data_IF_758498552067
#
_entry.id   IF_758498552067
#
_cell.length_a   1.000
_cell.length_b   1.000
_cell.length_c   1.000
_cell.angle_alpha   90.00
_cell.angle_beta   90.00
_cell.angle_gamma   90.00
#
_symmetry.space_group_name_H-M   'P 1'
#
loop_
_entity.id
_entity.type
_entity.pdbx_description
1 polymer ?
#
# COMPACT_ATOMS: atom_id res chain seq x y z
N UNK A 1 20.36 17.40 -31.60
CA UNK A 1 19.73 16.25 -32.21
C UNK A 1 19.30 15.49 -31.10
N UNK A 2 19.97 15.28 -29.76
CA UNK A 2 19.52 14.19 -28.99
C UNK A 2 17.97 14.65 -28.41
N UNK A 3 17.57 15.15 -28.27
CA UNK A 3 15.85 15.96 -27.61
C UNK A 3 15.29 14.82 -28.28
N UNK A 4 15.69 14.71 -29.82
CA UNK A 4 14.52 14.09 -30.82
C UNK A 4 14.70 12.35 -30.73
N UNK A 5 15.94 12.06 -29.72
CA UNK A 5 16.04 10.65 -29.95
C UNK A 5 15.46 9.71 -28.95
N UNK A 6 15.59 10.47 -27.70
CA UNK A 6 14.45 10.19 -26.11
C UNK A 6 13.02 9.56 -26.47
N UNK A 7 12.21 10.45 -27.14
CA UNK A 7 10.67 9.65 -27.01
C UNK A 7 10.97 8.25 -27.85
N UNK A 8 12.05 8.11 -29.09
CA UNK A 8 11.92 6.55 -29.58
C UNK A 8 12.41 5.77 -29.04
N UNK A 9 13.71 6.17 -28.44
CA UNK A 9 14.26 5.24 -26.99
C UNK A 9 12.72 5.11 -25.91
N UNK A 10 12.07 5.71 -25.58
CA UNK A 10 11.26 5.22 -24.63
C UNK A 10 9.93 4.34 -25.30
N UNK A 11 9.91 4.57 -26.15
CA UNK A 11 8.38 3.85 -27.35
C UNK A 11 9.09 2.74 -26.99
N UNK A 12 10.84 2.44 -27.45
CA UNK A 12 11.30 0.89 -27.87
C UNK A 12 11.21 0.41 -26.42
N UNK A 13 11.68 0.82 -25.31
CA UNK A 13 12.10 0.27 -24.27
C UNK A 13 10.24 -0.20 -23.69
N UNK A 14 9.03 0.91 -24.04
CA UNK A 14 7.63 0.62 -23.49
C UNK A 14 7.24 -0.62 -23.97
N UNK A 15 7.59 -0.69 -25.48
CA UNK A 15 7.07 -1.84 -26.07
C UNK A 15 7.61 -2.92 -25.22
N UNK A 16 9.26 -3.10 -25.14
CA UNK A 16 9.55 -4.27 -24.97
C UNK A 16 8.78 -4.94 -23.24
N UNK A 17 9.04 -3.96 -22.53
CA UNK A 17 8.87 -3.74 -21.25
C UNK A 17 7.27 -4.66 -21.10
N UNK A 18 6.39 -3.96 -21.86
CA UNK A 18 4.78 -4.50 -21.79
C UNK A 18 4.84 -5.63 -22.18
N UNK A 19 5.41 -6.09 -22.99
CA UNK A 19 5.66 -7.93 -23.95
C UNK A 19 6.18 -8.43 -22.82
N UNK A 20 7.26 -8.17 -22.04
CA UNK A 20 7.95 -8.87 -20.88
C UNK A 20 7.07 -9.09 -19.90
N UNK A 21 6.47 -7.84 -19.34
CA UNK A 21 5.20 -8.27 -18.04
C UNK A 21 3.99 -9.17 -18.72
N UNK A 22 3.80 -8.77 -19.96
CA UNK A 22 2.68 -9.44 -20.29
C UNK A 22 3.18 -11.52 -20.62
N UNK A 23 4.14 -11.62 -21.17
CA UNK A 23 4.64 -13.04 -20.63
C UNK A 23 4.67 -13.23 -19.48
N UNK A 24 5.23 -12.30 -18.23
CA UNK A 24 5.35 -12.94 -17.16
C UNK A 24 4.26 -13.28 -16.45
N UNK A 25 3.28 -12.06 -16.61
CA UNK A 25 1.47 -12.49 -15.86
C UNK A 25 0.71 -13.77 -16.58
N UNK A 26 1.28 -14.03 -18.11
CA UNK A 26 0.51 -15.10 -18.48
C UNK A 26 1.03 -16.35 -17.86
N UNK A 27 2.58 -16.84 -18.10
CA UNK A 27 3.55 -17.86 -17.42
C UNK A 27 3.44 -17.80 -16.25
N UNK A 28 2.56 -17.09 -15.02
CA UNK A 28 2.64 -17.10 -13.51
C UNK A 28 1.32 -16.78 -12.94
N UNK A 29 0.20 -17.09 -14.34
CA UNK A 29 -1.60 -16.64 -14.16
C UNK A 29 -1.68 -17.84 -12.96
N UNK A 30 -1.43 -19.04 -12.61
CA UNK A 30 -2.53 -19.21 -11.53
C UNK A 30 -0.99 -19.66 -10.51
N UNK A 31 -0.01 -19.02 -10.31
CA UNK A 31 1.68 -19.01 -9.29
C UNK A 31 0.62 -19.31 -8.28
N UNK A 32 1.29 -19.90 -6.90
CA UNK A 32 0.42 -19.70 -5.52
C UNK A 32 0.82 -18.67 -5.10
N UNK A 33 0.27 -18.36 -4.21
CA UNK A 33 0.55 -17.01 -3.20
C UNK A 33 1.04 -17.27 -1.82
N UNK A 34 2.45 -16.86 -1.52
CA UNK A 34 2.78 -16.94 -0.50
C UNK A 34 2.67 -16.07 0.63
N UNK A 35 2.99 -15.84 1.56
CA UNK A 35 2.69 -14.51 3.25
C UNK A 35 2.07 -13.84 3.07
N UNK A 36 2.10 -12.85 3.28
CA UNK A 36 0.96 -11.40 2.75
C UNK A 36 -0.21 -11.84 1.65
N UNK A 37 0.67 -12.27 0.59
CA UNK A 37 -0.42 -12.58 -0.46
C UNK A 37 -1.47 -13.72 -0.10
N UNK A 38 -1.07 -14.72 0.15
CA UNK A 38 -1.28 -16.18 0.59
C UNK A 38 -2.51 -15.68 1.85
N UNK A 39 -2.67 -14.54 2.90
CA UNK A 39 -3.05 -14.27 3.77
C UNK A 39 -4.58 -13.19 3.48
N UNK A 40 -4.41 -12.59 2.41
CA UNK A 40 -5.38 -12.03 1.53
C UNK A 40 -6.00 -12.65 0.95
N UNK A 41 -6.01 -13.62 -0.02
CA UNK A 41 -6.14 -15.19 -0.72
C UNK A 41 -7.39 -15.60 0.31
N UNK A 42 -6.49 -16.29 0.98
CA UNK A 42 -7.10 -16.90 2.51
C UNK A 42 -8.84 -15.89 2.91
N UNK A 43 -8.59 -14.62 3.86
CA UNK A 43 -9.60 -13.67 4.11
C UNK A 43 -10.35 -13.53 2.62
N UNK A 44 -9.93 -13.79 1.57
CA UNK A 44 -11.66 -13.19 0.83
C UNK A 44 -12.00 -14.16 0.67
N UNK A 45 -11.39 -15.40 0.71
CA UNK A 45 -12.28 -16.78 0.21
C UNK A 45 -13.03 -17.32 1.35
N UNK A 46 -12.57 -16.91 2.54
CA UNK A 46 -13.46 -17.34 3.99
C UNK A 46 -14.56 -16.27 3.75
N UNK A 47 -14.47 -14.86 3.02
CA UNK A 47 -15.64 -13.98 3.58
C UNK A 47 -16.80 -14.29 2.10
N UNK A 48 -16.28 -14.94 1.00
CA UNK A 48 -16.87 -15.06 -0.29
C UNK A 48 -18.28 -16.90 -0.10
N UNK A 49 -17.28 -17.47 1.04
CA UNK A 49 -17.65 -18.94 1.07
C UNK A 49 -19.04 -18.36 2.30
N UNK A 50 -18.61 -17.13 2.90
CA UNK A 50 -19.88 -16.79 4.23
C UNK A 50 -20.90 -15.97 3.36
N UNK A 51 -20.30 -15.45 1.86
CA UNK A 51 -21.76 -14.64 1.15
C UNK A 51 -21.35 -13.05 2.27
N UNK A 52 -19.83 -13.08 2.84
CA UNK A 52 -20.27 -11.41 3.66
C UNK A 52 -18.75 -10.85 2.83
N UNK A 53 -18.82 -9.02 3.26
CA UNK A 53 -17.39 -8.87 2.91
C UNK A 53 -16.36 -8.69 4.17
N UNK A 54 -15.16 -7.96 4.14
CA UNK A 54 -14.25 -7.71 5.23
C UNK A 54 -14.46 -6.13 5.71
N UNK A 55 -14.19 -6.95 6.83
CA UNK A 55 -13.88 -7.50 8.38
C UNK A 55 -15.85 -8.23 8.12
N UNK A 56 -15.59 -9.15 8.83
CA UNK A 56 -16.86 -9.58 9.33
C UNK A 56 -16.75 -10.08 10.90
N UNK A 57 -18.16 -10.84 11.34
CA UNK A 57 -18.33 -10.68 12.76
C UNK A 57 -17.06 -12.02 13.01
N UNK A 58 -16.65 -13.16 12.23
CA UNK A 58 -16.21 -14.23 12.11
C UNK A 58 -14.90 -13.83 12.37
N UNK A 59 -14.24 -13.06 12.14
CA UNK A 59 -12.62 -12.24 11.94
C UNK A 59 -12.19 -11.46 13.03
N UNK A 60 -13.01 -11.58 14.35
CA UNK A 60 -12.40 -10.65 15.32
C UNK A 60 -11.06 -10.78 15.77
N UNK A 61 -10.73 -12.66 15.40
CA UNK A 61 -9.17 -12.99 16.73
C UNK A 61 -8.20 -12.63 15.75
N UNK A 62 -8.65 -12.58 14.07
CA UNK A 62 -7.49 -13.21 13.37
C UNK A 62 -7.23 -11.78 12.24
N UNK A 63 -8.09 -11.03 12.18
CA UNK A 63 -8.51 -10.44 10.77
C UNK A 63 -8.11 -9.15 10.69
N UNK A 64 -8.17 -8.17 11.69
CA UNK A 64 -7.96 -6.77 11.62
C UNK A 64 -6.63 -6.09 11.70
N UNK A 65 -5.77 -6.87 11.15
CA UNK A 65 -4.38 -7.15 10.41
C UNK A 65 -4.37 -6.19 9.18
N UNK A 66 -5.09 -6.96 8.27
CA UNK A 66 -5.18 -6.46 7.13
C UNK A 66 -5.79 -5.31 6.72
N UNK A 67 -5.01 -4.67 5.48
CA UNK A 67 -6.34 -3.20 5.11
C UNK A 67 -7.76 -3.74 4.42
N UNK A 68 -8.73 -3.55 4.81
CA UNK A 68 -10.35 -3.63 4.43
C UNK A 68 -10.37 -3.73 3.12
N UNK A 69 -9.44 -2.48 2.74
CA UNK A 69 -9.91 -2.41 0.73
C UNK A 69 -8.81 -3.45 0.01
N UNK A 70 -8.17 -4.09 0.16
CA UNK A 70 -7.43 -4.73 -0.86
C UNK A 70 -8.18 -6.34 -0.61
N UNK A 71 -8.77 -6.86 0.47
CA UNK A 71 -9.30 -7.47 0.54
C UNK A 71 -10.51 -7.53 -0.26
N UNK A 72 -11.52 -6.75 -0.03
CA UNK A 72 -12.55 -6.94 -0.53
C UNK A 72 -12.17 -6.84 -1.91
N UNK A 73 -11.62 -5.87 -2.61
CA UNK A 73 -10.83 -5.98 -4.36
C UNK A 73 -10.70 -7.28 -4.74
N UNK A 74 -10.39 -7.90 -3.69
CA UNK A 74 -9.91 -9.65 -4.52
C UNK A 74 -11.58 -10.32 -4.48
N UNK A 75 -12.35 -9.92 -3.32
CA UNK A 75 -13.86 -10.41 -3.48
C UNK A 75 -14.76 -10.29 -4.23
N UNK A 76 -14.61 -8.75 -4.94
CA UNK A 76 -15.19 -8.04 -6.17
C UNK A 76 -14.44 -8.92 -7.23
N UNK A 77 -12.93 -8.87 -7.40
CA UNK A 77 -12.68 -9.37 -8.65
C UNK A 77 -13.31 -10.89 -9.10
N UNK A 78 -13.40 -11.57 -7.37
CA UNK A 78 -13.74 -12.84 -7.42
C UNK A 78 -15.20 -13.04 -8.21
N UNK A 79 -16.10 -12.42 -8.06
CA UNK A 79 -17.45 -12.26 -7.50
C UNK A 79 -17.66 -12.00 -9.62
N UNK A 80 -16.63 -10.71 -10.32
CA UNK A 80 -16.53 -10.58 -11.54
C UNK A 80 -16.28 -11.70 -12.12
N UNK A 81 -15.14 -12.04 -12.20
CA UNK A 81 -14.24 -13.03 -12.89
C UNK A 81 -13.80 -14.28 -12.44
N UNK A 82 -14.45 -14.67 -10.95
CA UNK A 82 -14.43 -16.26 -11.06
C UNK A 82 -13.00 -16.58 -10.56
N UNK A 83 -12.25 -15.90 -10.33
CA UNK A 83 -10.69 -16.44 -9.87
C UNK A 83 -10.21 -15.31 -9.51
N UNK A 84 -8.99 -15.03 -8.79
CA UNK A 84 -8.05 -14.28 -8.16
C UNK A 84 -7.15 -13.87 -8.78
N UNK A 85 -6.79 -14.80 -9.67
CA UNK A 85 -5.76 -14.47 -10.81
C UNK A 85 -5.88 -13.35 -11.46
N UNK A 86 -7.38 -12.75 -12.07
CA UNK A 86 -7.53 -11.55 -12.33
C UNK A 86 -6.72 -10.29 -11.67
N UNK A 87 -6.58 -10.61 -10.55
CA UNK A 87 -5.42 -9.17 -9.86
C UNK A 87 -4.50 -8.67 -10.16
N UNK A 88 -3.88 -9.89 -11.41
CA UNK A 88 -2.80 -9.63 -11.92
C UNK A 88 -2.78 -9.04 -13.16
N UNK A 89 -3.99 -9.22 -14.20
CA UNK A 89 -4.35 -8.33 -14.87
C UNK A 89 -4.04 -6.69 -14.60
N UNK A 90 -5.50 -6.89 -13.79
CA UNK A 90 -5.06 -5.05 -13.25
C UNK A 90 -4.73 -4.67 -12.55
N UNK A 91 -3.34 -5.43 -11.73
CA UNK A 91 -2.25 -4.98 -11.94
C UNK A 91 -1.28 -4.51 -13.00
N UNK A 92 -1.22 -5.52 -14.01
CA UNK A 92 -0.66 -5.00 -15.15
C UNK A 92 -1.14 -4.10 -16.00
N UNK A 93 -2.26 -3.35 -15.81
CA UNK A 93 -3.10 -1.81 -16.41
C UNK A 93 -2.93 -1.13 -15.60
N UNK A 94 -2.66 -1.09 -14.25
CA UNK A 94 -2.17 0.29 -13.43
C UNK A 94 -0.66 0.17 -13.34
N UNK A 95 0.26 -0.58 -13.94
CA UNK A 95 1.38 -0.72 -14.06
C UNK A 95 1.90 -0.09 -15.12
N UNK A 96 1.18 -0.42 -16.58
CA UNK A 96 1.16 0.33 -17.31
C UNK A 96 0.96 1.89 -17.80
N UNK A 97 -0.38 2.01 -17.04
CA UNK A 97 -0.57 3.14 -16.81
C UNK A 97 0.10 4.54 -15.71
N UNK A 98 1.29 3.85 -14.85
CA UNK A 98 2.02 4.51 -14.13
C UNK A 98 3.14 4.97 -14.72
N UNK A 99 3.39 4.16 -15.50
CA UNK A 99 4.11 4.83 -17.03
C UNK A 99 4.53 6.02 -16.96
N UNK A 100 2.96 6.17 -17.48
CA UNK A 100 2.05 7.76 -18.19
C UNK A 100 2.04 8.63 -17.12
N UNK A 101 1.42 8.31 -15.96
CA UNK A 101 1.37 9.27 -14.87
C UNK A 101 2.86 9.87 -14.29
N UNK A 102 3.96 8.78 -13.99
CA UNK A 102 4.86 9.31 -13.29
C UNK A 102 5.81 10.59 -15.14
N UNK A 103 5.60 10.01 -15.80
CA UNK A 103 5.98 10.83 -17.31
C UNK A 103 5.77 12.12 -17.16
N UNK A 104 4.23 11.96 -16.98
CA UNK A 104 3.06 13.11 -16.78
C UNK A 104 3.51 13.85 -15.57
N UNK A 105 3.47 13.52 -14.51
CA UNK A 105 3.70 14.37 -13.47
C UNK A 105 5.37 14.93 -13.44
N UNK A 106 6.67 14.20 -13.39
CA UNK A 106 7.92 14.66 -13.78
C UNK A 106 8.53 15.80 -14.58
N UNK A 107 7.42 15.45 -15.87
CA UNK A 107 7.46 15.97 -17.16
C UNK A 107 6.91 17.68 -16.67
N UNK A 108 5.76 17.98 -15.77
CA UNK A 108 4.83 19.17 -15.64
C UNK A 108 5.89 19.45 -13.98
N UNK A 109 6.39 18.50 -13.24
CA UNK A 109 7.04 19.60 -12.37
C UNK A 109 8.89 19.94 -12.85
N UNK A 110 9.16 19.04 -13.68
CA UNK A 110 10.96 20.08 -14.50
C UNK A 110 10.68 19.97 -15.73
N UNK A 111 10.98 19.36 -16.97
CA UNK A 111 10.79 19.11 -18.04
C UNK A 111 10.17 17.75 -19.02
N UNK A 112 9.74 18.31 -20.23
CA UNK A 112 9.26 16.92 -20.76
C UNK A 112 10.54 15.64 -20.77
N UNK A 113 11.85 16.28 -20.93
CA UNK A 113 13.08 15.22 -20.99
C UNK A 113 13.07 14.67 -19.59
N UNK A 114 12.31 15.11 -18.73
CA UNK A 114 12.65 14.81 -17.65
C UNK A 114 11.55 13.53 -16.92
N UNK A 115 10.60 13.96 -17.58
CA UNK A 115 9.34 13.11 -17.72
C UNK A 115 9.76 11.53 -18.40
N UNK A 116 10.46 11.88 -19.52
CA UNK A 116 10.92 10.55 -20.10
C UNK A 116 12.18 9.76 -19.62
N UNK A 117 12.79 10.11 -18.90
CA UNK A 117 13.86 9.65 -18.19
C UNK A 117 13.29 9.44 -16.47
N UNK A 118 12.31 9.60 -16.02
CA UNK A 118 11.85 9.32 -14.82
C UNK A 118 11.12 7.74 -15.32
N UNK A 119 10.20 7.89 -16.55
CA UNK A 119 9.45 6.96 -17.19
C UNK A 119 10.59 6.09 -17.44
N UNK A 120 11.70 6.30 -18.26
CA UNK A 120 12.25 4.94 -18.32
C UNK A 120 12.95 4.06 -17.44
N UNK A 121 14.00 5.16 -16.13
CA UNK A 121 14.11 4.61 -14.90
C UNK A 121 13.14 3.78 -13.96
N UNK A 122 11.79 4.32 -14.20
CA UNK A 122 10.99 2.99 -13.21
C UNK A 122 10.49 1.75 -14.30
N UNK A 123 11.04 1.76 -15.45
CA UNK A 123 10.80 0.95 -16.17
C UNK A 123 11.89 -0.41 -15.95
N UNK A 124 13.15 0.22 -15.66
CA UNK A 124 14.55 -0.04 -15.26
C UNK A 124 14.61 -0.93 -13.99
N UNK A 125 13.69 -0.35 -12.90
CA UNK A 125 13.82 -1.18 -11.68
C UNK A 125 12.48 -2.49 -11.96
N UNK A 126 13.93 -3.41 -11.02
CA UNK A 126 13.74 -5.05 -11.64
C UNK A 126 12.39 -5.53 -10.81
N UNK A 127 12.25 -4.80 -9.77
CA UNK A 127 10.84 -5.24 -8.93
C UNK A 127 9.51 -4.39 -9.75
N UNK A 128 9.79 -3.78 -10.12
CA UNK A 128 8.45 -2.91 -11.27
C UNK A 128 8.45 -3.69 -12.09
N UNK A 129 9.18 -4.53 -13.00
CA UNK A 129 8.82 -5.57 -13.72
C UNK A 129 8.56 -6.65 -13.33
N UNK A 130 8.34 -7.21 -12.08
CA UNK A 130 7.26 -8.19 -11.63
C UNK A 130 6.60 -8.24 -10.58
N UNK A 131 6.16 -6.66 -10.51
CA UNK A 131 4.74 -6.69 -9.74
C UNK A 131 3.38 -6.80 -9.69
N UNK A 132 3.51 -6.42 -11.22
CA UNK A 132 1.72 -7.63 -11.77
C UNK A 132 2.03 -8.45 -11.15
N UNK A 133 2.68 -9.67 -11.42
CA UNK A 133 2.52 -10.83 -10.69
C UNK A 133 2.08 -11.19 -9.47
N UNK A 134 2.67 -10.40 -8.20
CA UNK A 134 2.14 -10.34 -6.70
C UNK A 134 0.59 -9.47 -6.64
N UNK A 135 -0.02 -10.52 -5.94
CA UNK A 135 -0.88 -10.41 -4.62
C UNK A 135 -0.70 -9.79 -3.78
N UNK A 136 -0.41 -7.89 -3.94
CA UNK A 136 -0.48 -7.64 -2.73
C UNK A 136 -0.37 -5.80 -3.04
N UNK A 137 -1.05 -5.29 -1.72
CA UNK A 137 -1.46 -3.63 -1.77
C UNK A 137 -0.53 -2.66 -2.77
N UNK A 138 0.73 -2.93 -3.02
CA UNK A 138 1.59 -1.79 -2.84
C UNK A 138 1.84 -1.32 -4.46
N UNK A 139 1.47 -2.01 -5.59
CA UNK A 139 0.97 -1.58 -6.95
C UNK A 139 -0.04 -0.54 -6.72
N UNK A 140 -1.66 -1.21 -6.38
CA UNK A 140 -2.90 -0.09 -6.30
C UNK A 140 -2.78 0.67 -5.90
N UNK A 141 -2.39 0.59 -4.26
CA UNK A 141 -1.74 1.49 -3.49
C UNK A 141 -0.91 3.02 -4.33
N UNK A 142 0.14 2.77 -4.77
CA UNK A 142 0.73 3.82 -5.48
C UNK A 142 0.06 3.63 -6.80
N UNK A 143 -0.44 3.21 -7.36
CA UNK A 143 -1.39 3.72 -8.88
C UNK A 143 -2.54 4.90 -7.94
N UNK A 144 -3.10 4.79 -7.43
CA UNK A 144 -4.19 5.43 -6.69
C UNK A 144 -3.66 6.61 -6.29
N UNK A 145 -2.40 7.07 -5.71
CA UNK A 145 -1.89 7.87 -5.16
C UNK A 145 -1.33 9.01 -5.55
N UNK A 146 -0.52 8.27 -7.02
CA UNK A 146 -0.06 9.19 -8.26
C UNK A 146 -1.35 9.80 -8.83
N UNK A 147 -2.28 8.81 -9.25
CA UNK A 147 -3.34 9.19 -9.78
C UNK A 147 -3.93 10.78 -8.66
N UNK A 148 -4.29 10.49 -7.74
CA UNK A 148 -4.86 11.27 -7.08
C UNK A 148 -3.80 12.77 -7.00
N UNK A 149 -2.10 12.25 -7.18
CA UNK A 149 -1.59 13.59 -7.20
C UNK A 149 -1.92 14.48 -8.53
N UNK A 150 -2.29 13.36 -9.90
CA UNK A 150 -2.10 14.52 -10.93
C UNK A 150 -3.49 15.04 -11.20
N UNK A 151 -4.32 14.63 -10.28
CA UNK A 151 -5.87 15.07 -10.63
C UNK A 151 -6.23 15.96 -9.66
N UNK A 152 -5.12 16.41 -8.20
CA UNK A 152 -4.79 17.63 -7.46
C UNK A 152 -3.95 18.57 -8.20
N UNK A 153 -3.41 18.30 -9.65
CA UNK A 153 -2.04 19.09 -9.75
C UNK A 153 -2.83 19.84 -10.93
N UNK A 154 -4.48 19.33 -11.02
CA UNK A 154 -5.41 20.53 -12.08
C UNK A 154 -6.06 21.58 -11.24
N UNK A 155 -6.46 22.38 -12.08
CA UNK A 155 -7.19 23.54 -11.06
C UNK A 155 -8.92 23.60 -10.95
N UNK A 156 -9.33 22.80 -11.23
CA UNK A 156 -10.42 21.82 -11.21
C UNK A 156 -11.39 21.59 -10.18
N UNK A 157 -12.70 22.15 -9.66
CA UNK A 157 -12.66 21.31 -8.77
C UNK A 157 -13.24 19.71 -8.47
N UNK A 158 -13.83 19.40 -9.72
CA UNK A 158 -14.10 18.03 -9.87
C UNK A 158 -13.29 16.89 -9.94
N UNK A 159 -11.62 16.83 -10.51
CA UNK A 159 -10.58 16.13 -10.31
C UNK A 159 -10.04 16.10 -8.86
N UNK A 160 -10.25 17.01 -8.60
CA UNK A 160 -9.30 17.65 -6.61
C UNK A 160 -10.60 16.21 -6.04
N UNK A 161 -11.70 16.73 -6.20
CA UNK A 161 -12.76 15.95 -5.65
C UNK A 161 -12.93 14.39 -5.73
N UNK A 162 -12.47 13.79 -6.95
CA UNK A 162 -12.55 12.18 -7.42
C UNK A 162 -10.84 12.26 -6.85
N UNK A 163 -10.16 12.82 -6.57
CA UNK A 163 -8.90 12.63 -5.58
C UNK A 163 -8.95 12.58 -4.45
N UNK A 164 -9.67 12.99 -3.89
CA UNK A 164 -10.40 12.57 -2.26
C UNK A 164 -10.87 11.34 -2.08
N UNK A 165 -11.24 11.34 -2.93
CA UNK A 165 -12.15 9.54 -2.68
C UNK A 165 -11.24 8.45 -3.14
N UNK A 166 -10.19 8.50 -4.41
CA UNK A 166 -8.79 7.92 -4.51
C UNK A 166 -7.63 7.90 -3.21
N UNK A 167 -7.94 9.00 -2.57
CA UNK A 167 -7.01 8.81 -1.16
C UNK A 167 -7.53 8.10 -0.09
N UNK A 168 -9.03 8.90 -0.02
CA UNK A 168 -9.45 7.54 1.06
C UNK A 168 -9.68 5.93 0.66
N UNK A 169 -9.79 5.58 -0.80
CA UNK A 169 -9.92 4.26 -0.95
C UNK A 169 -8.39 3.46 -1.05
N UNK A 170 -7.16 4.49 -1.21
CA UNK A 170 -5.73 4.65 -0.98
C UNK A 170 -5.30 3.77 0.10
N UNK A 171 -6.28 4.89 1.39
CA UNK A 171 -6.01 4.48 2.92
C UNK A 171 -7.09 3.57 3.53
N UNK A 172 -7.95 2.94 2.73
CA UNK A 172 -8.48 1.84 3.02
C UNK A 172 -7.76 0.39 2.91
N UNK A 173 -6.92 0.96 1.81
CA UNK A 173 -5.98 -0.56 1.47
C UNK A 173 -4.54 -0.21 2.48
N UNK A 174 -4.54 0.82 2.76
CA UNK A 174 -2.87 0.89 3.78
C UNK A 174 -2.79 2.37 4.29
N UNK A 175 -2.91 2.39 5.31
CA UNK A 175 -3.11 3.34 6.45
C UNK A 175 -1.74 4.72 5.67
N UNK A 176 -1.05 4.36 5.08
CA UNK A 176 0.32 5.60 4.50
C UNK A 176 -0.39 6.36 4.11
N UNK A 177 -1.92 6.26 3.18
CA UNK A 177 -2.36 7.67 2.86
C UNK A 177 -2.35 8.77 3.13
N UNK A 178 -2.57 8.81 4.46
CA UNK A 178 -3.24 9.62 5.46
C UNK A 178 -1.50 11.17 5.37
N UNK A 179 -0.71 10.55 5.20
CA UNK A 179 0.76 11.36 5.27
C UNK A 179 0.41 11.57 3.81
N UNK A 180 0.21 11.01 2.30
CA UNK A 180 0.22 11.45 1.67
C UNK A 180 -0.63 12.86 1.23
N UNK A 181 -1.59 12.77 1.96
CA UNK A 181 -2.70 13.83 2.26
C UNK A 181 -2.11 15.15 2.89
N UNK A 182 -1.33 15.05 3.74
CA UNK A 182 -0.34 15.98 4.24
C UNK A 182 0.08 16.85 3.10
N UNK A 183 0.93 15.93 2.09
CA UNK A 183 1.99 16.54 1.14
C UNK A 183 1.06 17.27 0.28
N UNK A 184 -0.50 16.82 0.43
CA UNK A 184 -1.44 17.31 -1.08
C UNK A 184 -1.83 19.11 -0.43
N UNK A 185 -1.84 18.61 0.80
CA UNK A 185 -2.47 20.21 1.78
C UNK A 185 -1.34 20.73 1.61
N UNK A 186 0.30 20.70 1.46
CA UNK A 186 0.83 21.36 1.49
C UNK A 186 1.80 22.12 0.06
N UNK A 187 1.18 21.22 -1.07
CA UNK A 187 1.55 21.87 -2.60
C UNK A 187 0.12 22.35 -2.28
N UNK A 188 -1.32 22.54 -2.15
CA UNK A 188 -2.16 23.42 -2.07
C UNK A 188 -1.75 24.62 -1.73
N UNK A 189 -1.00 24.61 -0.51
CA UNK A 189 -0.68 26.08 0.33
C UNK A 189 0.58 26.07 -0.41
N UNK A 190 1.25 26.16 -1.36
CA UNK A 190 2.21 26.53 -2.64
C UNK A 190 1.48 26.85 -3.02
N UNK A 191 0.63 26.34 -3.76
CA UNK A 191 -0.14 26.70 -5.20
C UNK A 191 -1.02 28.04 -4.65
N UNK A 192 -1.16 27.93 -3.86
CA UNK A 192 -2.48 29.49 -3.47
C UNK A 192 -3.94 28.79 -3.57
N UNK A 193 -4.02 27.97 -3.50
CA UNK A 193 -5.48 27.09 -4.02
C UNK A 193 -6.10 28.06 -3.02
N UNK A 194 -7.56 28.20 -3.71
CA UNK A 194 -8.91 28.60 -3.27
C UNK A 194 -9.02 27.47 -2.14
N UNK A 195 -10.23 27.93 -1.22
CA UNK A 195 -10.74 27.02 0.14
C UNK A 195 -11.34 25.88 -0.77
N UNK A 196 -11.91 26.37 -1.73
CA UNK A 196 -13.07 25.30 -2.34
C UNK A 196 -12.03 23.97 -3.00
N UNK A 197 -10.72 24.27 -3.19
CA UNK A 197 -10.03 22.98 -3.60
C UNK A 197 -9.88 22.13 -1.88
N UNK A 198 -9.18 22.78 -1.35
CA UNK A 198 -10.04 22.04 0.26
C UNK A 198 -10.88 21.42 0.42
N UNK A 199 -12.32 21.51 0.66
CA UNK A 199 -12.98 21.83 0.40
C UNK A 199 -13.59 20.35 -0.51
N UNK A 200 -13.49 20.96 -2.00
CA UNK A 200 -13.81 19.18 -3.09
C UNK A 200 -12.80 18.23 -2.28
N UNK A 201 -11.33 18.16 -1.81
CA UNK A 201 -10.49 17.11 -1.77
C UNK A 201 -11.30 16.58 0.02
N UNK A 202 -11.85 17.08 0.86
CA UNK A 202 -11.81 16.58 1.77
C UNK A 202 -13.12 16.22 2.36
N UNK A 203 -13.80 16.35 1.69
CA UNK A 203 -15.61 16.13 1.69
C UNK A 203 -15.78 14.96 1.11
N UNK A 204 -14.99 14.33 -0.39
CA UNK A 204 -15.18 13.34 -0.75
C UNK A 204 -14.41 11.81 -0.06
N UNK A 205 -13.59 12.62 0.53
CA UNK A 205 -12.16 11.57 1.52
C UNK A 205 -13.32 11.36 2.60
N UNK A 206 -14.01 12.38 3.65
CA UNK A 206 -14.56 12.45 4.90
C UNK A 206 -15.88 11.41 4.93
N UNK A 207 -16.55 11.49 3.32
CA UNK A 207 -17.56 10.71 3.38
C UNK A 207 -17.35 9.11 3.01
N UNK A 208 -16.46 8.96 1.93
CA UNK A 208 -15.96 7.90 1.51
C UNK A 208 -15.48 7.29 2.71
N UNK A 209 -14.58 7.56 3.73
CA UNK A 209 -14.32 6.91 5.28
C UNK A 209 -15.33 6.69 5.98
N UNK A 210 -16.42 7.52 6.09
CA UNK A 210 -17.44 7.21 6.98
C UNK A 210 -18.56 6.58 6.62
N UNK A 211 -18.90 6.10 5.03
CA UNK A 211 -19.35 4.88 4.50
C UNK A 211 -18.87 3.61 4.70
N UNK A 212 -17.95 3.22 4.10
CA UNK A 212 -17.23 2.55 4.45
C UNK A 212 -16.91 2.31 5.71
N UNK A 213 -16.52 2.73 6.71
CA UNK A 213 -16.34 2.35 8.32
C UNK A 213 -17.59 2.32 9.20
N UNK A 214 -18.60 3.05 8.30
CA UNK A 214 -20.17 2.44 9.13
C UNK A 214 -20.78 1.20 8.83
N UNK A 215 -20.29 0.84 7.56
CA UNK A 215 -20.42 -0.56 6.64
C UNK A 215 -19.97 -1.82 7.22
N UNK A 216 -18.56 -1.54 7.52
CA UNK A 216 -17.53 -2.14 8.73
C UNK A 216 -18.65 -2.34 9.72
N UNK A 217 -18.99 -1.15 10.41
CA UNK A 217 -19.58 -1.02 11.94
C UNK A 217 -21.17 -1.92 11.89
N UNK A 218 -21.82 -1.94 10.84
CA UNK A 218 -22.72 -2.74 10.69
C UNK A 218 -22.45 -4.34 10.24
N UNK A 219 -21.47 -4.83 10.22
CA UNK A 219 -20.98 -6.34 9.99
C UNK A 219 -20.05 -6.45 11.42
N UNK A 220 -19.56 -5.85 11.87
CA UNK A 220 -18.47 -6.41 13.22
C UNK A 220 -18.95 -5.94 14.58
N UNK A 221 -19.73 -4.54 14.45
CA UNK A 221 -20.06 -4.19 15.48
C UNK A 221 -19.12 -2.40 16.21
N UNK A 222 -18.13 -3.01 15.12
CA UNK A 222 -16.82 -1.85 15.22
C UNK A 222 -16.49 -0.82 13.83
N UNK A 223 -16.80 0.30 14.20
CA UNK A 223 -15.82 1.06 13.23
C UNK A 223 -14.89 0.85 12.69
N UNK A 224 -14.51 0.25 11.60
CA UNK A 224 -13.34 -0.14 10.70
C UNK A 224 -12.80 0.22 9.61
N UNK A 225 -12.10 1.23 9.25
CA UNK A 225 -11.70 1.59 7.99
C UNK A 225 -10.73 1.28 7.63
N UNK A 226 -9.43 1.12 7.97
CA UNK A 226 -7.92 0.51 7.87
C UNK A 226 -7.76 -0.38 9.13
N UNK A 227 -6.20 -1.21 8.30
CA UNK A 227 -5.99 -1.98 9.20
C UNK A 227 -5.51 -1.40 10.99
N UNK A 228 -5.63 -2.45 11.68
CA UNK A 228 -5.49 -2.64 13.20
C UNK A 228 -4.05 -2.89 13.47
N UNK A 229 -2.86 -2.41 12.86
CA UNK A 229 -1.50 -3.49 13.08
C UNK A 229 -1.04 -1.93 13.25
N UNK A 230 -1.04 -0.67 13.71
CA UNK A 230 -0.36 -0.23 14.09
C UNK A 230 0.53 -0.25 15.38
N UNK A 231 0.33 -0.92 16.39
CA UNK A 231 0.72 -1.33 17.89
C UNK A 231 1.68 -2.25 17.39
N UNK A 232 1.01 -3.21 16.39
CA UNK A 232 1.86 -4.61 15.89
C UNK A 232 2.86 -4.28 15.26
N UNK A 233 3.21 -3.73 14.24
CA UNK A 233 3.92 -2.85 13.38
C UNK A 233 4.98 -1.69 14.40
N UNK A 234 4.70 -1.15 15.17
CA UNK A 234 5.26 -0.34 16.22
C UNK A 234 6.35 -1.09 17.09
N UNK A 235 5.46 -2.25 17.95
CA UNK A 235 6.36 -3.28 18.81
C UNK A 235 7.38 -3.90 17.77
N UNK A 236 7.34 -4.17 16.60
CA UNK A 236 8.30 -4.77 15.96
C UNK A 236 9.61 -4.04 15.49
N UNK A 237 9.17 -2.76 15.90
CA UNK A 237 10.25 -1.61 15.52
C UNK A 237 11.13 -1.06 17.11
N UNK A 238 10.51 -1.22 18.33
CA UNK A 238 10.38 -0.58 19.29
C UNK A 238 11.08 -2.01 20.91
N UNK A 239 12.21 -2.30 20.16
CA UNK A 239 12.56 -3.29 21.34
C UNK A 239 14.25 -2.97 20.96
N UNK A 240 15.21 -2.97 22.03
CA UNK A 240 16.78 -3.15 21.79
C UNK A 240 17.71 -3.42 20.49
N UNK A 241 16.99 -4.59 20.46
CA UNK A 241 17.16 -5.47 19.01
C UNK A 241 17.15 -5.26 17.62
N UNK A 242 16.02 -4.41 17.46
CA UNK A 242 14.96 -3.95 16.79
C UNK A 242 16.02 -3.06 15.59
N UNK A 243 16.20 -3.53 14.26
CA UNK A 243 17.29 -3.57 12.97
C UNK A 243 16.48 -2.69 11.91
N UNK A 244 15.04 -2.66 11.95
CA UNK A 244 14.10 -1.96 11.15
C UNK A 244 14.00 -3.37 10.02
N UNK A 245 14.19 -4.31 9.90
CA UNK A 245 13.66 -5.33 9.21
C UNK A 245 12.70 -5.99 10.54
N UNK A 246 11.76 -6.86 9.55
CA UNK A 246 10.72 -7.66 10.20
C UNK A 246 11.50 -8.81 11.58
N UNK A 247 10.98 -8.51 12.55
CA UNK A 247 11.80 -9.33 13.79
C UNK A 247 10.88 -9.56 14.78
N UNK A 248 10.51 -11.01 15.16
CA UNK A 248 9.50 -11.23 15.98
C UNK A 248 10.25 -11.69 17.17
N UNK A 249 11.48 -11.79 17.63
CA UNK A 249 12.31 -11.83 18.77
C UNK A 249 11.90 -11.51 20.18
N UNK A 250 11.82 -10.70 20.13
CA UNK A 250 11.13 -9.46 21.15
C UNK A 250 9.77 -9.96 22.21
N UNK A 251 8.96 -10.49 21.03
CA UNK A 251 7.66 -11.11 21.06
C UNK A 251 7.61 -12.42 22.28
N UNK A 252 8.64 -13.37 21.92
CA UNK A 252 9.02 -14.38 23.07
C UNK A 252 10.07 -14.25 23.91
N UNK A 253 10.47 -13.00 24.39
CA UNK A 253 11.64 -12.84 24.69
C UNK A 253 10.71 -12.19 26.36
N UNK A 254 10.91 -13.19 27.29
CA UNK A 254 9.94 -12.16 28.73
C UNK A 254 10.65 -11.09 29.46
N UNK A 255 11.65 -10.59 29.22
CA UNK A 255 11.95 -9.51 29.33
C UNK A 255 11.73 -8.26 28.87
N UNK A 256 11.55 -8.81 27.29
CA UNK A 256 10.83 -7.33 26.56
C UNK A 256 9.44 -6.94 26.59
N UNK A 257 9.63 -5.93 27.25
CA UNK A 257 8.23 -4.78 26.87
C UNK A 257 7.02 -5.44 25.84
N UNK A 258 7.32 -5.88 24.53
CA UNK A 258 6.75 -6.41 23.55
C UNK A 258 6.17 -7.51 24.16
N UNK A 259 6.59 -8.09 24.91
CA UNK A 259 6.40 -9.99 25.50
C UNK A 259 4.78 -9.40 26.12
N UNK A 260 3.67 -9.99 25.51
CA UNK A 260 2.50 -10.02 26.25
C UNK A 260 2.54 -11.10 27.19
N UNK A 261 1.86 -10.50 28.43
CA UNK A 261 1.59 -11.62 29.24
C UNK A 261 0.68 -12.82 28.68
N UNK A 262 0.65 -14.19 29.15
CA UNK A 262 -0.29 -14.96 28.65
C UNK A 262 -1.95 -14.38 29.03
N UNK A 263 -2.71 -14.55 28.07
CA UNK A 263 -4.15 -13.92 28.13
C UNK A 263 -4.67 -14.23 26.62
N UNK A 264 -5.82 -14.48 26.77
CA UNK A 264 -6.98 -14.56 25.61
C UNK A 264 -7.40 -13.02 24.96
N UNK A 265 -6.94 -12.70 24.10
CA UNK A 265 -6.79 -10.96 23.83
C UNK A 265 -7.28 -11.11 22.33
N UNK A 266 -8.13 -10.27 21.93
CA UNK A 266 -9.03 -10.04 20.92
C UNK A 266 -7.99 -9.09 19.89
N UNK A 267 -7.65 -9.40 18.97
CA UNK A 267 -6.78 -8.87 17.80
C UNK A 267 -6.33 -7.06 18.42
N UNK A 268 -8.28 -6.26 18.32
CA UNK A 268 -7.66 -4.96 18.48
C UNK A 268 -7.08 -4.93 20.33
N UNK A 269 -7.19 -5.37 21.44
CA UNK A 269 -6.94 -5.30 22.58
C UNK A 269 -5.30 -5.78 22.49
N UNK A 270 -4.45 -6.80 21.77
CA UNK A 270 -3.44 -6.77 21.46
C UNK A 270 -2.83 -5.84 20.87
N UNK A 271 -2.99 -5.48 19.67
CA UNK A 271 -2.54 -4.28 19.14
C UNK A 271 -2.82 -2.83 20.04
N UNK A 272 -3.39 -2.77 20.67
CA UNK A 272 -3.34 -1.50 21.69
C UNK A 272 -2.63 -1.80 23.08
N UNK A 273 -2.20 -2.86 23.63
CA UNK A 273 -1.41 -3.25 24.50
C UNK A 273 -0.35 -3.32 23.60
N UNK A 274 0.30 -3.82 22.66
CA UNK A 274 1.61 -3.60 22.15
C UNK A 274 1.89 -2.21 21.84
N UNK A 275 1.00 -1.28 21.24
CA UNK A 275 0.94 0.09 21.08
C UNK A 275 1.55 0.82 22.25
N UNK A 276 0.76 0.32 23.59
CA UNK A 276 1.43 0.97 24.74
C UNK A 276 2.66 0.62 25.23
N UNK A 277 2.99 -0.54 25.36
CA UNK A 277 4.17 -0.85 25.40
C UNK A 277 5.42 -0.47 24.82
N UNK A 278 5.07 -0.78 23.53
CA UNK A 278 6.41 0.48 22.75
C UNK A 278 6.29 1.67 22.83
N UNK A 279 5.06 2.27 23.23
CA UNK A 279 5.62 4.08 23.08
C UNK A 279 6.04 4.08 24.56
N UNK A 280 5.32 2.99 25.51
CA UNK A 280 6.65 3.16 27.32
C UNK A 280 8.04 2.91 26.82
N UNK A 281 8.71 1.92 26.12
CA UNK A 281 9.97 1.44 25.94
C UNK A 281 10.81 2.90 25.51
N UNK A 282 9.98 2.86 24.10
CA UNK A 282 10.37 4.71 23.71
C UNK A 282 10.25 6.15 24.35
N UNK A 283 9.69 6.11 25.31
CA UNK A 283 9.76 7.14 25.90
C UNK A 283 10.47 6.90 27.21
N UNK A 284 11.12 5.37 27.61
CA UNK A 284 11.81 5.15 28.40
C UNK A 284 13.58 5.05 27.79
N UNK A 285 13.94 5.00 26.39
CA UNK A 285 14.57 4.61 25.95
C UNK A 285 14.81 5.67 24.68
N UNK A 286 14.87 7.06 24.83
CA UNK A 286 14.53 7.94 23.55
C UNK A 286 15.73 8.03 22.44
N UNK A 287 17.02 8.15 23.42
CA UNK A 287 18.38 8.02 22.88
C UNK A 287 18.83 7.13 22.09
N UNK A 288 18.07 6.01 22.65
CA UNK A 288 18.21 4.39 21.89
C UNK A 288 17.59 4.04 20.78
N UNK A 289 16.25 4.66 20.75
CA UNK A 289 15.42 4.48 19.34
C UNK A 289 15.84 5.61 18.32
N UNK A 290 15.99 6.56 18.64
CA UNK A 290 16.72 7.72 17.51
C UNK A 290 18.25 7.39 16.90
N UNK A 291 19.29 5.90 18.27
CA UNK A 291 20.24 5.90 17.34
C UNK A 291 20.38 4.77 16.30
N UNK A 292 18.66 4.22 16.38
CA UNK A 292 18.08 2.99 15.45
C UNK A 292 18.28 3.52 14.54
N UNK A 293 17.21 4.59 13.79
CA UNK A 293 16.94 5.16 12.92
C UNK A 293 17.40 5.14 11.68
N UNK A 294 19.05 5.27 11.79
CA UNK A 294 20.00 5.63 10.62
C UNK A 294 19.54 3.97 9.75
N UNK A 295 20.16 3.05 10.57
CA UNK A 295 19.86 1.32 10.25
C UNK A 295 18.54 1.19 9.92
N UNK A 296 17.05 1.47 10.43
CA UNK A 296 15.86 1.23 9.66
C UNK A 296 15.77 2.26 8.42
N UNK A 297 16.51 3.29 8.01
CA UNK A 297 16.13 3.81 6.95
C UNK A 297 17.43 3.35 5.89
N UNK A 298 18.20 2.68 6.66
CA UNK A 298 19.28 1.62 5.60
C UNK A 298 18.61 0.66 4.97
N UNK A 299 18.09 -0.04 5.98
CA UNK A 299 16.83 -1.23 5.90
C UNK A 299 15.78 -1.23 4.76
N UNK A 300 15.86 0.18 5.16
CA UNK A 300 14.13 0.51 3.78
C UNK A 300 14.66 0.59 2.40
N UNK A 301 15.75 1.13 2.48
CA UNK A 301 16.70 1.80 0.89
C UNK A 301 16.95 0.62 0.13
N UNK A 302 17.60 -0.22 0.97
CA UNK A 302 19.24 -1.13 0.77
C UNK A 302 18.59 -2.45 0.86
N UNK A 303 17.34 -3.07 1.61
CA UNK A 303 17.06 -4.33 1.01
C UNK A 303 15.90 -4.44 0.25
N UNK A 304 15.92 -5.24 -0.30
CA UNK A 304 15.23 -5.71 -1.85
C UNK A 304 14.39 -6.83 -1.07
N UNK A 305 14.24 -7.34 -0.32
CA UNK A 305 13.22 -8.75 0.09
C UNK A 305 12.42 -8.92 -0.83
N UNK A 306 11.62 -8.15 -1.52
CA UNK A 306 11.01 -9.07 -2.38
C UNK A 306 11.83 -9.54 -3.75
N UNK A 307 12.58 -9.36 -4.08
CA UNK A 307 12.93 -10.22 -4.78
C UNK A 307 13.75 -11.02 -4.27
N UNK A 308 13.76 -11.51 -3.07
CA UNK A 308 14.14 -12.86 -3.13
C UNK A 308 13.19 -13.57 -2.56
N UNK A 309 12.32 -13.48 -2.08
CA UNK A 309 10.82 -13.53 -1.71
C UNK A 309 10.12 -14.38 -2.91
N UNK A 310 10.69 -13.55 -4.22
CA UNK A 310 9.87 -14.37 -5.24
C UNK A 310 10.52 -15.09 -6.20
N UNK A 311 11.78 -15.04 -5.82
CA UNK A 311 13.05 -15.85 -6.71
C UNK A 311 12.80 -17.66 -6.79
N UNK A 312 13.01 -18.19 -5.15
CA UNK A 312 12.42 -19.93 -5.35
C UNK A 312 11.07 -19.76 -5.89
N UNK A 313 10.07 -19.11 -5.81
CA UNK A 313 8.50 -19.74 -6.28
C UNK A 313 9.13 -19.50 -7.85
N UNK A 314 9.58 -18.49 -8.79
CA UNK A 314 10.30 -18.12 -10.37
C UNK A 314 11.02 -19.33 -11.28
N UNK A 315 11.52 -20.53 -10.36
CA UNK A 315 12.51 -21.62 -10.42
C UNK A 315 13.64 -20.69 -11.34
N UNK A 316 14.15 -19.61 -10.82
CA UNK A 316 15.77 -19.26 -10.96
C UNK A 316 16.75 -19.76 -10.28
#
# INVERSE_FOLDING_TARGET
MIGKKIPVVFRIMFVIWVILQVCLVIKYWDMPNHDDAQAYVKLASECIARGTWYPDVHNQYEDFIFGPGYVNLLIGIYHLCGSFSFVRLLNLLMNIAMVFEIRKLAGRMFSNKTGYYAAILYMLIFSNLYAPIAVLTDLPFTFLLLTALLLCNVRRLFPVAVAGVLIAVANWFRPLAIVFLFVILLLFIVQKRRWQSYAALALPLVLTVFLIGRSAKERTGHFVYQAVSGGYNLAMSSFDEANGLVNFNGFGDPDNYICLPPGDYTYMERDSLLKRASVRWISEHPFKYVSQLPFKLAALYCEDTWTERVKPDMGF
#
